data_IF_208591907516
#
_entry.id   IF_208591907516
#
_cell.length_a   1.000
_cell.length_b   1.000
_cell.length_c   1.000
_cell.angle_alpha   90.00
_cell.angle_beta   90.00
_cell.angle_gamma   90.00
#
_symmetry.space_group_name_H-M   'P 1'
#
loop_
_entity.id
_entity.type
_entity.pdbx_description
1 polymer ?
#
# COMPACT_ATOMS: atom_id res chain seq x y z
N UNK A 1 76.92 80.88 7.93
CA UNK A 1 75.43 80.80 8.08
C UNK A 1 74.81 79.26 6.68
N UNK A 2 75.42 79.32 5.47
CA UNK A 2 75.14 78.56 4.61
C UNK A 2 74.92 77.18 4.44
N UNK A 3 76.25 76.55 5.42
CA UNK A 3 75.77 74.93 5.72
C UNK A 3 75.21 74.37 6.43
N UNK A 4 74.87 75.36 7.33
CA UNK A 4 74.06 74.87 9.19
C UNK A 4 72.08 74.94 8.16
N UNK A 5 72.21 75.83 7.29
CA UNK A 5 70.77 76.23 6.50
C UNK A 5 70.08 75.09 5.95
N UNK A 6 71.30 74.46 4.97
CA UNK A 6 71.58 73.44 4.47
C UNK A 6 70.95 72.31 4.52
N UNK A 7 71.92 72.01 5.96
CA UNK A 7 71.77 70.72 6.56
C UNK A 7 70.62 70.70 7.59
N UNK A 8 70.16 71.72 7.96
CA UNK A 8 68.46 71.27 8.40
C UNK A 8 67.37 71.03 7.05
N UNK A 9 67.60 71.57 6.24
CA UNK A 9 67.01 71.70 4.77
C UNK A 9 66.68 69.99 4.88
N UNK A 10 67.87 69.55 4.38
CA UNK A 10 68.50 68.16 4.15
C UNK A 10 67.42 67.11 5.33
N UNK A 11 67.35 67.57 6.63
CA UNK A 11 67.24 66.82 7.42
C UNK A 11 65.63 66.75 7.73
N UNK A 12 65.33 67.93 7.45
CA UNK A 12 63.53 68.25 6.74
C UNK A 12 63.15 67.30 5.97
N UNK A 13 63.64 67.49 5.05
CA UNK A 13 63.43 66.74 3.73
C UNK A 13 63.67 65.06 3.76
N UNK A 14 64.25 64.93 4.38
CA UNK A 14 64.67 63.53 5.22
C UNK A 14 63.61 63.18 5.91
N UNK A 15 63.05 63.78 6.83
CA UNK A 15 62.01 63.79 7.60
C UNK A 15 60.40 63.51 7.04
N UNK A 16 60.13 64.50 6.14
CA UNK A 16 59.11 64.18 5.22
C UNK A 16 58.79 63.44 4.42
N UNK A 17 60.05 62.95 3.47
CA UNK A 17 60.11 61.78 2.88
C UNK A 17 59.76 60.72 3.13
N UNK A 18 60.40 60.23 4.50
CA UNK A 18 60.40 59.05 5.61
C UNK A 18 58.33 59.02 5.52
N UNK A 19 58.32 60.05 6.21
CA UNK A 19 56.84 60.05 6.68
C UNK A 19 56.11 59.77 5.38
N UNK A 20 56.09 60.19 4.60
CA UNK A 20 55.55 60.06 3.27
C UNK A 20 55.25 58.66 2.17
N UNK A 21 56.51 58.04 2.93
CA UNK A 21 57.16 56.65 2.69
C UNK A 21 55.92 55.38 3.37
N UNK A 22 55.81 56.24 4.99
CA UNK A 22 55.15 55.08 5.74
C UNK A 22 54.05 55.72 5.23
N UNK A 23 53.28 56.55 5.45
CA UNK A 23 51.68 57.07 5.02
C UNK A 23 51.24 56.03 3.85
N UNK A 24 52.47 56.09 3.14
CA UNK A 24 52.28 55.21 1.38
C UNK A 24 52.26 53.83 1.53
N UNK A 25 53.35 53.29 2.83
CA UNK A 25 52.92 51.82 2.84
C UNK A 25 51.81 51.60 3.65
N UNK A 26 51.09 52.34 4.39
CA UNK A 26 50.07 52.05 5.77
C UNK A 26 48.69 51.86 4.61
N UNK A 27 48.83 53.17 3.39
CA UNK A 27 47.39 53.07 2.15
C UNK A 27 47.80 51.77 1.93
N UNK A 28 48.63 51.49 1.55
CA UNK A 28 48.79 49.99 0.02
C UNK A 28 48.51 49.20 0.95
N UNK A 29 48.60 48.90 2.75
CA UNK A 29 48.01 47.92 3.45
C UNK A 29 46.31 48.32 3.64
N UNK A 30 45.86 48.98 3.53
CA UNK A 30 44.69 49.38 3.84
C UNK A 30 43.87 49.13 3.09
N UNK A 31 44.07 49.18 1.62
CA UNK A 31 43.89 48.76 0.35
C UNK A 31 43.48 47.78 -0.05
N UNK A 32 44.62 46.90 0.56
CA UNK A 32 44.56 44.99 0.18
C UNK A 32 43.64 44.90 1.60
N UNK A 33 42.94 45.44 2.40
CA UNK A 33 41.92 45.41 3.62
C UNK A 33 41.19 45.77 2.60
N UNK A 34 40.56 46.97 2.26
CA UNK A 34 39.19 46.68 1.53
C UNK A 34 39.19 45.85 0.53
N UNK A 35 40.08 45.38 -0.30
CA UNK A 35 39.80 44.75 -1.27
C UNK A 35 39.18 43.19 -0.84
N UNK A 36 40.05 42.79 -0.08
CA UNK A 36 39.53 41.15 0.86
C UNK A 36 38.17 41.67 1.63
N UNK A 37 37.75 42.26 2.19
CA UNK A 37 36.17 42.83 2.75
C UNK A 37 35.45 43.19 1.61
N UNK A 38 35.83 43.62 0.55
CA UNK A 38 34.70 43.29 -0.98
C UNK A 38 34.62 42.16 -1.24
N UNK A 39 35.72 41.49 -0.98
CA UNK A 39 35.82 39.68 -1.53
C UNK A 39 34.95 39.02 -0.80
N UNK A 40 35.46 38.89 0.66
CA UNK A 40 34.08 38.24 1.54
C UNK A 40 32.82 39.01 1.27
N UNK A 41 32.16 40.21 0.99
CA UNK A 41 31.17 40.63 1.07
C UNK A 41 30.41 39.96 -0.44
N UNK A 42 31.39 39.98 -1.57
CA UNK A 42 30.88 39.20 -2.51
C UNK A 42 30.47 37.52 -2.15
N UNK A 43 31.40 37.05 -1.71
CA UNK A 43 31.09 35.38 -1.50
C UNK A 43 30.14 35.45 -0.26
N UNK A 44 29.82 36.52 0.23
CA UNK A 44 28.47 36.46 1.35
C UNK A 44 27.36 36.51 0.39
N UNK A 45 27.48 37.28 -0.73
CA UNK A 45 25.73 37.52 -0.75
C UNK A 45 26.02 36.24 -2.18
N UNK A 46 26.87 35.49 -2.53
CA UNK A 46 26.59 34.41 -3.10
C UNK A 46 26.19 33.23 -2.63
N UNK A 47 26.80 33.07 -1.12
CA UNK A 47 26.24 32.08 -0.21
C UNK A 47 24.61 32.57 0.09
N UNK A 48 24.18 33.45 0.14
CA UNK A 48 22.90 34.13 0.65
C UNK A 48 22.00 33.53 -0.85
N UNK A 49 22.94 34.00 -2.15
CA UNK A 49 21.64 33.67 -3.16
C UNK A 49 21.31 31.95 -3.49
N UNK A 50 22.62 31.51 -3.25
CA UNK A 50 22.68 30.00 -3.10
C UNK A 50 22.12 29.46 -2.15
N UNK A 51 21.90 29.53 -0.63
CA UNK A 51 21.14 29.59 0.27
C UNK A 51 19.66 29.29 -0.19
N UNK A 52 19.42 30.61 -0.37
CA UNK A 52 17.96 30.85 -1.16
C UNK A 52 17.28 29.88 -1.94
N UNK A 53 18.04 29.85 -3.24
CA UNK A 53 17.92 28.75 -4.28
C UNK A 53 17.53 27.34 -3.84
N UNK A 54 18.51 26.61 -2.76
CA UNK A 54 18.15 25.41 -2.14
C UNK A 54 16.59 25.63 -1.25
N UNK A 55 16.10 26.63 -0.30
CA UNK A 55 15.11 27.05 0.08
C UNK A 55 13.79 26.44 -0.88
N UNK A 56 14.42 27.12 -2.03
CA UNK A 56 12.90 26.90 -3.03
C UNK A 56 13.11 25.94 -3.38
N UNK A 57 14.05 25.21 -4.05
CA UNK A 57 14.29 23.92 -4.55
C UNK A 57 13.63 22.75 -3.75
N UNK A 58 13.83 23.22 -2.50
CA UNK A 58 13.02 22.20 -1.03
C UNK A 58 11.48 22.14 -1.10
N UNK A 59 11.36 23.76 -0.92
CA UNK A 59 9.92 24.19 -1.27
C UNK A 59 8.78 23.20 -2.26
N UNK A 60 9.73 23.03 -3.50
CA UNK A 60 8.94 22.43 -4.56
C UNK A 60 8.65 20.83 -4.19
N UNK A 61 10.18 20.46 -3.93
CA UNK A 61 10.34 19.16 -3.48
C UNK A 61 9.01 19.04 -2.30
N UNK A 62 8.87 19.48 -1.42
CA UNK A 62 7.82 18.95 -0.70
C UNK A 62 6.43 19.40 -0.82
N UNK A 63 6.17 20.55 -2.16
CA UNK A 63 5.00 20.33 -2.96
C UNK A 63 4.47 19.21 -3.96
N UNK A 64 5.69 18.80 -4.48
CA UNK A 64 5.35 17.36 -5.09
C UNK A 64 5.21 16.31 -4.53
N UNK A 65 5.73 15.92 -3.30
CA UNK A 65 5.36 14.75 -2.21
C UNK A 65 4.49 15.04 -1.55
N UNK A 66 4.06 16.19 -1.50
CA UNK A 66 1.92 16.24 -0.81
C UNK A 66 1.31 16.17 -2.11
N UNK A 67 1.56 16.25 -3.67
CA UNK A 67 0.64 15.88 -4.42
C UNK A 67 0.92 14.42 -4.33
N UNK A 68 1.86 13.83 -4.71
CA UNK A 68 2.18 12.75 -4.49
C UNK A 68 1.10 11.45 -3.38
N UNK A 69 1.33 12.20 -2.45
CA UNK A 69 0.10 11.36 -1.32
C UNK A 69 -0.96 11.45 -1.35
N UNK A 70 -1.43 12.54 -2.13
CA UNK A 70 -2.58 12.91 -2.16
C UNK A 70 -3.45 12.08 -3.54
N UNK A 71 -2.60 12.11 -4.53
CA UNK A 71 -2.65 10.23 -5.50
C UNK A 71 -2.72 9.50 -4.57
N UNK A 72 -1.62 9.07 -4.09
CA UNK A 72 -1.57 7.64 -3.18
C UNK A 72 -2.92 7.19 -2.66
N UNK A 73 -3.52 8.38 -1.84
CA UNK A 73 -4.65 8.63 -0.96
C UNK A 73 -5.99 8.35 -1.65
N UNK A 74 -5.57 8.78 -3.09
CA UNK A 74 -7.25 8.44 -3.82
C UNK A 74 -7.38 6.82 -4.35
N UNK A 75 -6.01 6.50 -4.53
CA UNK A 75 -5.92 5.22 -5.27
C UNK A 75 -6.37 4.35 -4.27
N UNK A 76 -5.88 4.44 -2.83
CA UNK A 76 -6.25 3.66 -1.66
C UNK A 76 -7.82 3.74 -1.26
N UNK A 77 -8.35 4.66 -1.60
CA UNK A 77 -9.94 5.04 -1.28
C UNK A 77 -10.33 4.22 -2.55
N UNK A 78 -9.66 3.93 -4.33
CA UNK A 78 -10.43 3.39 -4.92
C UNK A 78 -10.18 2.08 -4.37
N UNK A 79 -9.32 1.40 -4.40
CA UNK A 79 -8.92 0.05 -3.64
C UNK A 79 -9.93 -0.83 -2.47
N UNK A 80 -10.01 0.35 -1.94
CA UNK A 80 -11.35 0.05 -0.50
C UNK A 80 -12.55 -0.61 -1.05
N UNK A 81 -12.67 0.83 -2.46
CA UNK A 81 -14.15 0.46 -2.66
C UNK A 81 -14.56 -0.74 -3.47
N UNK A 82 -13.26 -1.45 -4.35
CA UNK A 82 -12.92 -2.10 -4.83
C UNK A 82 -13.12 -3.58 -3.96
N UNK A 83 -12.56 -3.70 -3.54
CA UNK A 83 -12.72 -5.01 -1.89
C UNK A 83 -13.39 -5.02 -1.93
N UNK A 84 -14.46 -4.00 -0.91
CA UNK A 84 -15.96 -3.96 -0.54
C UNK A 84 -16.87 -4.57 -1.73
N UNK A 85 -16.77 -4.37 -3.22
CA UNK A 85 -17.66 -4.36 -3.99
C UNK A 85 -17.24 -6.09 -4.21
N UNK A 86 -16.01 -6.34 -4.19
CA UNK A 86 -15.52 -7.80 -4.54
C UNK A 86 -16.08 -8.84 -3.09
N UNK A 87 -16.17 -8.35 -2.29
CA UNK A 87 -16.85 -9.03 -0.96
C UNK A 87 -18.52 -9.46 -1.00
N UNK A 88 -18.85 -8.34 -1.93
CA UNK A 88 -20.59 -8.67 -1.73
C UNK A 88 -20.59 -9.58 -2.73
N UNK A 89 -20.15 -9.16 -4.08
CA UNK A 89 -20.09 -10.29 -5.25
C UNK A 89 -19.70 -12.16 -4.45
N UNK A 90 -18.52 -11.85 -3.79
CA UNK A 90 -18.09 -13.53 -3.20
C UNK A 90 -19.17 -13.76 -2.40
N UNK A 91 -20.19 -12.75 -1.31
CA UNK A 91 -21.03 -13.31 -0.64
C UNK A 91 -22.11 -13.40 -1.26
N UNK A 92 -22.87 -12.96 -2.57
CA UNK A 92 -23.66 -13.14 -3.51
C UNK A 92 -23.73 -14.86 -4.39
N UNK A 93 -22.09 -15.08 -4.66
CA UNK A 93 -22.02 -16.01 -5.19
C UNK A 93 -21.72 -17.53 -3.87
N UNK A 94 -21.45 -17.19 -3.09
CA UNK A 94 -21.45 -18.11 -2.07
C UNK A 94 -23.07 -18.50 -1.65
N UNK A 95 -24.22 -17.72 -1.91
CA UNK A 95 -25.61 -17.60 -1.74
C UNK A 95 -25.83 -19.02 -2.26
N UNK A 96 -25.91 -18.58 -3.79
CA UNK A 96 -25.73 -18.85 -5.15
C UNK A 96 -25.36 -20.42 -5.06
N UNK A 97 -24.12 -20.99 -4.22
CA UNK A 97 -23.66 -22.29 -4.61
C UNK A 97 -24.49 -22.94 -3.42
N UNK A 98 -24.80 -22.56 -2.49
CA UNK A 98 -25.36 -23.01 -1.28
C UNK A 98 -26.91 -23.40 -1.39
N UNK A 99 -27.49 -22.43 -2.53
CA UNK A 99 -28.91 -22.94 -3.18
C UNK A 99 -28.94 -24.22 -4.12
N UNK A 100 -27.56 -24.45 -5.19
CA UNK A 100 -27.64 -24.89 -6.18
C UNK A 100 -26.79 -26.52 -5.37
N UNK A 101 -26.31 -26.15 -4.22
CA UNK A 101 -26.28 -27.22 -3.32
C UNK A 101 -27.31 -28.48 -2.69
N UNK A 102 -28.22 -27.38 -1.99
CA UNK A 102 -29.24 -27.97 -1.86
C UNK A 102 -30.42 -28.03 -2.52
N UNK A 103 -30.34 -27.64 -3.89
CA UNK A 103 -31.27 -28.26 -5.17
C UNK A 103 -30.79 -29.32 -5.47
N UNK A 104 -29.29 -29.87 -5.46
CA UNK A 104 -29.07 -30.84 -5.95
C UNK A 104 -29.09 -32.27 -5.03
N UNK A 105 -29.37 -31.85 -3.88
CA UNK A 105 -29.25 -32.63 -2.83
C UNK A 105 -30.64 -33.18 -2.43
N UNK A 106 -31.66 -31.80 -3.00
CA UNK A 106 -33.03 -32.69 -2.83
C UNK A 106 -33.80 -33.58 -4.16
N UNK A 107 -32.87 -32.74 -5.37
CA UNK A 107 -32.56 -33.96 -6.61
C UNK A 107 -32.37 -34.88 -5.97
N UNK A 108 -31.24 -35.23 -5.48
CA UNK A 108 -30.56 -36.63 -5.24
C UNK A 108 -31.51 -37.52 -4.49
N UNK A 109 -32.48 -37.27 -3.54
CA UNK A 109 -33.52 -37.90 -2.63
C UNK A 109 -34.73 -37.63 -3.22
N UNK A 110 -35.19 -37.09 -4.35
CA UNK A 110 -36.16 -37.25 -4.90
C UNK A 110 -35.73 -38.64 -6.17
N UNK A 111 -34.49 -38.93 -6.52
CA UNK A 111 -34.19 -39.79 -7.74
C UNK A 111 -34.08 -40.97 -6.95
N UNK A 112 -33.45 -41.39 -5.48
CA UNK A 112 -33.58 -42.26 -4.66
C UNK A 112 -35.59 -43.10 -3.69
N UNK A 113 -36.61 -41.97 -4.03
CA UNK A 113 -37.48 -41.96 -3.87
C UNK A 113 -38.09 -42.61 -4.90
N UNK A 114 -37.77 -42.01 -6.26
CA UNK A 114 -38.13 -42.78 -7.44
C UNK A 114 -37.99 -44.11 -7.49
N UNK A 115 -36.43 -44.40 -7.30
CA UNK A 115 -36.11 -45.93 -7.26
C UNK A 115 -36.98 -46.77 -6.29
N UNK A 116 -36.94 -46.63 -5.25
CA UNK A 116 -37.22 -46.96 -4.22
C UNK A 116 -39.01 -47.09 -4.20
N UNK A 117 -39.34 -46.64 -5.00
CA UNK A 117 -40.64 -46.32 -5.12
C UNK A 117 -40.98 -47.66 -6.69
N UNK A 118 -40.28 -47.38 -7.41
CA UNK A 118 -40.00 -48.46 -8.19
C UNK A 118 -40.04 -50.13 -7.80
N UNK A 119 -39.23 -50.10 -6.61
CA UNK A 119 -38.17 -51.26 -6.61
C UNK A 119 -39.67 -52.32 -5.65
N UNK A 120 -40.86 -51.47 -4.93
CA UNK A 120 -41.67 -51.84 -3.79
C UNK A 120 -42.96 -52.06 -5.22
N UNK A 121 -42.69 -51.65 -6.31
CA UNK A 121 -43.51 -52.08 -7.53
C UNK A 121 -44.89 -51.19 -6.94
N UNK A 122 -44.34 -49.46 -6.76
CA UNK A 122 -45.33 -48.89 -6.84
C UNK A 122 -46.42 -48.54 -5.63
N UNK A 123 -45.87 -49.30 -4.53
CA UNK A 123 -46.59 -49.13 -3.33
C UNK A 123 -45.97 -48.16 -2.10
N UNK A 124 -46.63 -47.17 -2.14
CA UNK A 124 -46.23 -46.04 -0.96
C UNK A 124 -45.99 -46.46 -0.12
N UNK A 125 -47.11 -47.74 0.83
CA UNK A 125 -47.01 -47.74 2.60
C UNK A 125 -46.01 -48.53 2.71
N UNK A 126 -45.63 -49.74 1.75
CA UNK A 126 -44.56 -50.38 2.00
C UNK A 126 -43.15 -49.66 1.63
N UNK A 127 -42.92 -49.02 0.71
CA UNK A 127 -41.72 -47.45 0.93
C UNK A 127 -41.60 -46.98 2.50
N UNK A 128 -42.70 -46.48 2.53
CA UNK A 128 -42.91 -46.10 3.77
C UNK A 128 -42.30 -46.54 5.36
N UNK A 129 -43.39 -47.97 5.15
CA UNK A 129 -43.15 -48.85 6.27
C UNK A 129 -41.30 -49.38 6.35
N UNK A 130 -40.94 -49.55 5.25
CA UNK A 130 -39.19 -49.74 5.47
C UNK A 130 -38.42 -48.35 5.92
N UNK A 131 -38.82 -47.77 5.32
CA UNK A 131 -38.17 -46.55 5.79
C UNK A 131 -38.27 -45.86 6.77
N UNK A 132 -39.74 -46.44 7.86
CA UNK A 132 -39.80 -45.97 9.40
C UNK A 132 -39.08 -47.13 9.61
N UNK A 133 -38.96 -48.32 9.58
CA UNK A 133 -38.54 -49.39 10.58
C UNK A 133 -36.84 -48.89 10.27
N UNK A 134 -36.06 -48.57 9.44
CA UNK A 134 -34.86 -48.20 9.56
C UNK A 134 -34.46 -46.77 10.09
N UNK A 135 -35.82 -45.82 10.81
CA UNK A 135 -35.23 -45.10 11.31
C UNK A 135 -35.38 -45.42 12.32
N UNK A 136 -36.16 -45.99 12.86
CA UNK A 136 -36.22 -46.98 14.33
C UNK A 136 -35.24 -47.79 15.41
N UNK A 137 -34.51 -48.39 13.53
CA UNK A 137 -33.16 -48.63 14.01
C UNK A 137 -31.76 -48.37 14.28
N UNK A 138 -32.00 -46.72 13.46
CA UNK A 138 -30.38 -46.08 12.98
C UNK A 138 -30.94 -45.07 13.38
N UNK A 139 -31.59 -44.10 14.42
CA UNK A 139 -31.77 -42.77 14.45
C UNK A 139 -30.71 -41.59 14.31
N UNK A 140 -31.39 -40.76 14.11
CA UNK A 140 -30.48 -39.54 14.29
C UNK A 140 -29.52 -39.36 12.58
N UNK A 141 -29.83 -40.35 11.73
CA UNK A 141 -29.49 -40.29 10.27
C UNK A 141 -30.15 -39.27 9.54
N UNK A 142 -29.56 -39.21 8.07
CA UNK A 142 -29.93 -38.08 7.02
C UNK A 142 -31.36 -38.81 6.50
N UNK A 143 -32.04 -37.99 5.83
CA UNK A 143 -32.99 -38.86 4.86
C UNK A 143 -32.56 -39.57 3.85
N UNK A 144 -31.70 -39.00 3.18
CA UNK A 144 -30.72 -39.58 2.49
C UNK A 144 -30.01 -40.97 2.35
N UNK A 145 -29.79 -41.19 3.95
CA UNK A 145 -29.12 -42.31 4.42
C UNK A 145 -29.82 -43.37 4.36
N UNK A 146 -31.02 -43.18 5.22
CA UNK A 146 -32.37 -44.27 5.34
C UNK A 146 -32.89 -44.67 3.59
N UNK A 147 -33.05 -43.66 2.65
CA UNK A 147 -33.37 -44.09 1.52
C UNK A 147 -32.23 -44.55 0.93
N UNK A 148 -31.10 -44.33 0.65
CA UNK A 148 -30.01 -44.94 0.12
C UNK A 148 -30.09 -46.44 0.95
N UNK A 149 -29.85 -46.78 2.19
CA UNK A 149 -29.68 -47.78 2.97
C UNK A 149 -31.29 -48.85 2.83
N UNK A 150 -32.51 -48.41 2.42
CA UNK A 150 -33.33 -49.35 1.70
C UNK A 150 -33.56 -49.49 0.54
N UNK A 151 -32.74 -48.85 -0.05
CA UNK A 151 -32.85 -48.87 -1.88
C UNK A 151 -31.65 -50.19 -2.26
N UNK A 152 -30.93 -49.83 -1.38
CA UNK A 152 -29.73 -50.88 -1.43
C UNK A 152 -29.79 -52.36 -0.93
N UNK A 153 -30.78 -52.51 0.69
CA UNK A 153 -30.70 -53.77 0.57
C UNK A 153 -32.25 -54.64 -0.13
N UNK A 154 -32.72 -53.76 -0.63
CA UNK A 154 -33.87 -53.98 -1.89
C UNK A 154 -33.37 -54.80 -3.07
N UNK A 155 -32.56 -53.97 -3.56
CA UNK A 155 -31.72 -54.49 -4.43
C UNK A 155 -30.92 -55.41 -4.84
N UNK A 156 -30.08 -55.70 -3.34
CA UNK A 156 -29.49 -56.41 -2.65
C UNK A 156 -30.47 -58.26 -3.01
N UNK A 157 -31.60 -57.85 -2.45
CA UNK A 157 -32.35 -59.06 -2.44
C UNK A 157 -32.77 -59.34 -3.84
N UNK A 158 -33.59 -58.42 -4.37
CA UNK A 158 -33.58 -59.34 -6.32
C UNK A 158 -32.87 -59.62 -6.97
N UNK A 159 -31.66 -59.29 -6.68
CA UNK A 159 -30.38 -60.02 -7.02
C UNK A 159 -30.32 -61.39 -6.51
N UNK A 160 -30.53 -62.10 -4.97
CA UNK A 160 -30.03 -63.15 -4.68
C UNK A 160 -31.66 -63.95 -5.31
N UNK A 161 -32.50 -63.56 -5.38
CA UNK A 161 -33.92 -64.09 -6.25
C UNK A 161 -33.58 -64.31 -7.96
N UNK A 162 -32.64 -64.10 -8.45
CA UNK A 162 -32.68 -63.80 -10.10
C UNK A 162 -31.69 -64.80 -10.41
N UNK A 163 -31.14 -65.49 -9.32
CA UNK A 163 -30.21 -66.31 -9.71
C UNK A 163 -30.56 -68.19 -9.33
#
# INVERSE_FOLDING_TARGET
MGTLTITILLITAFFVLFALLYVSIQYQELEKRFRLLAGSQVALSESQTALSESQTALSESHLVLSESHLVLAEDFEALSKDCQDLVKEHKDLRKKYEFIAKAQQQQAIANLQRQLFTLVGGNQITANGLIEIEKTANPGRSESWYLKKVTFDLQRNEYKHSH
#
